data_IF_086510573790
#
_entry.id   IF_086510573790
#
_cell.length_a   1.000
_cell.length_b   1.000
_cell.length_c   1.000
_cell.angle_alpha   90.00
_cell.angle_beta   90.00
_cell.angle_gamma   90.00
#
_symmetry.space_group_name_H-M   'P 1'
#
loop_
_entity.id
_entity.type
_entity.pdbx_description
1 polymer ?
#
# COMPACT_ATOMS: atom_id res chain seq x y z
N UNK A 1 -29.06 2.21 -2.27
CA UNK A 1 -28.72 0.91 -2.57
C UNK A 1 -27.25 0.89 -3.01
N UNK A 2 -26.38 0.67 -2.92
CA UNK A 2 -24.94 0.97 -2.15
C UNK A 2 -24.31 0.28 -3.88
N UNK A 3 -23.83 1.05 -4.60
CA UNK A 3 -22.78 0.70 -5.71
C UNK A 3 -21.87 0.23 -5.19
N UNK A 4 -22.20 -1.36 -5.58
CA UNK A 4 -20.08 -2.05 -4.82
C UNK A 4 -19.24 -1.93 -6.10
N UNK A 5 -18.45 -1.08 -5.70
CA UNK A 5 -17.06 -0.51 -6.97
C UNK A 5 -17.04 -1.66 -7.40
N UNK A 6 -17.08 -2.87 -8.69
CA UNK A 6 -16.21 -3.50 -9.04
C UNK A 6 -14.89 -2.83 -9.67
N UNK A 7 -13.63 -3.55 -9.18
CA UNK A 7 -12.63 -3.07 -9.53
C UNK A 7 -12.63 -3.16 -11.33
N UNK A 8 -12.35 -2.26 -12.12
CA UNK A 8 -12.14 -2.27 -13.93
C UNK A 8 -11.46 -3.83 -14.09
N UNK A 9 -11.83 -4.31 -14.89
CA UNK A 9 -11.06 -5.55 -15.36
C UNK A 9 -9.47 -4.44 -15.91
N UNK A 10 -9.46 -4.26 -16.69
CA UNK A 10 -8.20 -3.54 -17.12
C UNK A 10 -7.48 -3.39 -16.49
N UNK A 11 -7.10 -2.61 -15.40
CA UNK A 11 -6.84 -2.40 -14.48
C UNK A 11 -6.23 -3.92 -13.19
N UNK A 12 -6.95 -4.52 -12.95
CA UNK A 12 -6.69 -5.88 -13.10
C UNK A 12 -5.43 -6.63 -14.04
N UNK A 13 -6.03 -6.74 -15.26
CA UNK A 13 -4.99 -7.27 -16.18
C UNK A 13 -3.75 -6.54 -16.21
N UNK A 14 -3.80 -4.86 -16.59
CA UNK A 14 -2.41 -4.10 -16.36
C UNK A 14 -1.44 -4.58 -15.19
N UNK A 15 -2.39 -4.57 -13.85
CA UNK A 15 -1.14 -4.70 -12.79
C UNK A 15 -0.65 -6.58 -12.79
N UNK A 16 -1.17 -7.36 -13.25
CA UNK A 16 -0.52 -8.51 -14.11
C UNK A 16 0.84 -8.56 -14.45
N UNK A 17 0.43 -7.68 -15.76
CA UNK A 17 1.84 -7.36 -16.59
C UNK A 17 2.72 -6.47 -15.89
N UNK A 18 2.53 -5.59 -15.11
CA UNK A 18 3.45 -5.13 -14.35
C UNK A 18 4.09 -5.93 -12.96
N UNK A 19 3.69 -6.99 -12.59
CA UNK A 19 4.08 -7.54 -11.04
C UNK A 19 4.66 -8.51 -12.35
N UNK A 20 5.17 -9.01 -13.51
CA UNK A 20 5.57 -9.82 -14.15
C UNK A 20 7.31 -9.26 -14.34
N UNK A 21 6.41 -7.79 -15.22
CA UNK A 21 8.13 -6.98 -15.43
C UNK A 21 8.74 -6.76 -14.06
N UNK A 22 7.66 -6.49 -13.13
CA UNK A 22 9.09 -6.49 -11.79
C UNK A 22 9.39 -7.64 -11.11
N UNK A 23 8.75 -9.00 -11.28
CA UNK A 23 9.86 -9.95 -11.16
C UNK A 23 11.15 -9.87 -11.82
N UNK A 24 10.62 -10.04 -13.06
CA UNK A 24 11.51 -9.94 -14.12
C UNK A 24 13.31 -9.22 -13.60
N UNK A 25 12.90 -7.85 -13.26
CA UNK A 25 13.59 -6.87 -12.83
C UNK A 25 14.75 -7.47 -11.76
N UNK A 26 13.44 -8.14 -10.81
CA UNK A 26 14.09 -8.42 -9.57
C UNK A 26 15.08 -9.73 -9.87
N UNK A 27 14.77 -10.59 -11.04
CA UNK A 27 15.86 -11.54 -11.37
C UNK A 27 17.03 -11.22 -11.54
N UNK A 28 16.48 -10.41 -12.96
CA UNK A 28 18.22 -9.71 -13.55
C UNK A 28 19.06 -8.91 -12.87
N UNK A 29 18.57 -8.51 -11.66
CA UNK A 29 19.48 -7.85 -11.10
C UNK A 29 20.31 -8.51 -9.42
N UNK A 30 19.56 -9.50 -9.42
CA UNK A 30 19.89 -10.89 -8.56
C UNK A 30 21.66 -10.50 -8.19
N UNK A 31 22.76 -10.58 -9.37
CA UNK A 31 23.90 -10.24 -9.46
C UNK A 31 24.57 -9.45 -8.47
N UNK A 32 23.91 -7.95 -8.90
CA UNK A 32 24.06 -6.57 -8.49
C UNK A 32 23.52 -6.48 -6.58
N UNK A 33 22.92 -6.98 -6.69
CA UNK A 33 21.77 -6.81 -5.29
C UNK A 33 22.97 -7.11 -4.42
N UNK A 34 23.04 -6.25 -3.21
CA UNK A 34 23.49 -6.62 -1.69
C UNK A 34 22.36 -7.49 -0.76
N UNK A 35 23.40 -8.50 0.26
CA UNK A 35 22.29 -8.77 1.14
C UNK A 35 21.70 -7.93 2.10
N UNK A 36 21.19 -7.37 2.35
CA UNK A 36 20.09 -6.70 3.79
C UNK A 36 19.30 -7.17 4.21
N UNK A 37 19.56 -7.98 5.18
CA UNK A 37 18.71 -8.39 6.43
C UNK A 37 18.19 -7.79 6.75
N UNK A 38 16.88 -7.52 7.54
CA UNK A 38 16.14 -7.23 8.64
C UNK A 38 16.49 -7.20 9.37
N UNK A 39 16.66 -6.35 10.45
CA UNK A 39 16.79 -6.81 12.13
C UNK A 39 16.78 -7.80 12.86
N UNK A 40 15.78 -8.48 12.61
CA UNK A 40 15.04 -10.01 13.02
C UNK A 40 15.81 -11.06 12.31
N UNK A 41 15.85 -10.79 10.98
CA UNK A 41 16.19 -11.81 9.85
C UNK A 41 17.70 -11.94 10.26
N UNK A 42 18.54 -11.43 10.15
CA UNK A 42 20.07 -11.20 10.72
C UNK A 42 20.28 -13.05 11.89
N UNK A 43 19.57 -13.53 12.61
CA UNK A 43 19.89 -14.78 12.55
C UNK A 43 19.24 -15.84 11.84
N UNK A 44 18.43 -15.64 10.94
CA UNK A 44 18.35 -16.54 10.18
C UNK A 44 19.21 -17.60 9.09
N UNK A 45 19.49 -19.10 9.05
CA UNK A 45 20.89 -19.44 8.68
C UNK A 45 21.40 -18.68 7.32
N UNK A 46 20.21 -18.68 6.20
CA UNK A 46 20.02 -17.94 4.74
C UNK A 46 20.85 -16.24 4.88
N UNK A 47 21.02 -15.73 6.10
CA UNK A 47 21.82 -14.54 6.07
C UNK A 47 23.06 -14.52 6.84
N UNK A 48 23.23 -15.59 7.25
CA UNK A 48 24.67 -16.43 7.97
C UNK A 48 25.53 -17.31 6.99
N UNK A 49 25.18 -18.42 6.11
CA UNK A 49 25.50 -18.47 5.16
C UNK A 49 25.63 -17.47 4.04
N UNK A 50 26.73 -17.18 2.81
CA UNK A 50 26.65 -16.55 2.16
C UNK A 50 26.31 -17.29 0.81
N UNK A 51 25.10 -17.01 0.92
CA UNK A 51 24.15 -17.74 0.07
C UNK A 51 24.52 -16.90 -1.44
N UNK A 52 25.20 -17.89 -2.09
CA UNK A 52 25.28 -17.40 -3.47
C UNK A 52 23.76 -16.91 -4.30
N UNK A 53 22.86 -17.50 -4.03
CA UNK A 53 21.81 -17.07 -5.31
C UNK A 53 21.11 -16.51 -4.11
N UNK A 54 20.51 -15.03 -4.52
CA UNK A 54 19.43 -14.23 -4.15
C UNK A 54 17.95 -14.28 -3.78
N UNK A 55 17.08 -14.69 -3.13
CA UNK A 55 15.57 -14.63 -3.59
C UNK A 55 14.90 -12.96 -3.60
N UNK A 56 14.23 -12.83 -4.95
CA UNK A 56 13.51 -11.73 -5.37
C UNK A 56 13.21 -10.74 -4.15
N UNK A 57 13.26 -11.41 -3.13
CA UNK A 57 12.42 -10.33 -1.84
C UNK A 57 14.01 -10.33 -1.07
N UNK A 58 15.03 -10.38 -1.30
CA UNK A 58 16.43 -10.14 -0.67
C UNK A 58 16.64 -9.02 -1.91
N UNK A 59 16.61 -9.45 -3.06
CA UNK A 59 16.63 -8.50 -4.02
C UNK A 59 15.85 -7.09 -4.22
N UNK A 60 14.54 -7.10 -3.54
CA UNK A 60 13.61 -6.05 -3.37
C UNK A 60 14.66 -5.37 -2.20
N UNK A 61 14.85 -5.67 -0.78
CA UNK A 61 15.39 -4.77 -0.17
C UNK A 61 16.37 -4.01 -0.92
N UNK A 62 17.50 -4.27 -1.53
CA UNK A 62 18.41 -3.62 -1.86
C UNK A 62 18.28 -2.94 -3.21
N UNK A 63 17.03 -3.08 -4.44
CA UNK A 63 16.80 -2.38 -5.27
C UNK A 63 16.80 -1.21 -5.64
N UNK A 64 16.83 -0.61 -4.54
CA UNK A 64 16.74 0.84 -3.94
C UNK A 64 17.58 1.31 -4.72
N UNK A 65 19.14 0.90 -4.34
CA UNK A 65 20.64 1.36 -4.31
C UNK A 65 20.77 1.11 -5.91
N UNK A 66 20.08 0.09 -6.51
CA UNK A 66 20.52 -0.57 -8.01
C UNK A 66 19.50 0.25 -9.10
N UNK A 67 18.19 1.30 -8.44
CA UNK A 67 17.67 1.76 -9.63
C UNK A 67 18.29 3.14 -9.49
N UNK A 68 18.43 3.89 -7.85
CA UNK A 68 19.59 4.79 -7.55
C UNK A 68 21.08 5.02 -8.83
N UNK A 69 21.37 4.23 -8.45
CA UNK A 69 22.46 4.29 -9.56
C UNK A 69 22.67 4.37 -11.16
N UNK A 70 21.26 3.63 -11.71
CA UNK A 70 20.81 4.06 -12.99
C UNK A 70 20.05 5.43 -13.47
N UNK A 71 19.50 6.24 -12.21
CA UNK A 71 18.84 7.31 -12.01
C UNK A 71 17.43 7.26 -12.80
N UNK A 72 16.96 8.47 -12.75
CA UNK A 72 16.15 8.62 -13.29
C UNK A 72 16.21 9.48 -14.32
N UNK A 73 15.22 8.87 -15.60
CA UNK A 73 14.37 10.34 -16.81
C UNK A 73 14.30 11.28 -16.38
N UNK A 74 13.15 11.09 -15.13
CA UNK A 74 12.11 11.78 -14.91
C UNK A 74 12.79 13.33 -14.80
N UNK A 75 12.41 14.54 -15.62
CA UNK A 75 12.11 15.91 -15.16
C UNK A 75 12.50 16.08 -13.28
N UNK A 76 12.80 17.24 -12.70
CA UNK A 76 12.48 17.24 -11.61
C UNK A 76 11.16 17.84 -11.29
N UNK A 77 10.13 18.08 -10.40
CA UNK A 77 8.61 18.08 -10.14
C UNK A 77 8.97 19.51 -10.14
N UNK A 78 7.71 19.98 -10.58
CA UNK A 78 7.68 21.88 -10.44
C UNK A 78 7.28 22.26 -9.51
N UNK A 79 8.07 22.94 -8.54
CA UNK A 79 7.64 23.41 -7.20
C UNK A 79 6.32 23.60 -7.15
N UNK A 80 5.47 23.62 -6.51
CA UNK A 80 4.62 24.37 -6.24
C UNK A 80 4.00 25.50 -5.16
N UNK A 81 5.24 25.39 -4.64
CA UNK A 81 5.97 26.27 -3.58
C UNK A 81 4.40 25.99 -2.80
N UNK A 82 4.60 27.05 -0.78
CA UNK A 82 3.62 26.44 -0.14
C UNK A 82 2.42 27.02 -0.27
N UNK A 83 1.15 26.90 -0.50
CA UNK A 83 0.25 27.86 -0.76
C UNK A 83 -0.12 28.43 0.73
N UNK A 84 -0.20 29.83 0.89
CA UNK A 84 -0.33 30.52 2.04
C UNK A 84 -0.99 30.27 3.17
N UNK A 85 -1.58 29.20 3.70
CA UNK A 85 -2.26 28.96 4.53
C UNK A 85 -3.57 29.23 4.98
N UNK A 86 -4.23 29.07 6.03
CA UNK A 86 -5.22 29.90 6.60
C UNK A 86 -4.79 31.72 6.93
N UNK A 87 -5.46 32.71 6.36
CA UNK A 87 -5.77 33.31 6.80
C UNK A 87 -6.05 34.00 8.42
N UNK A 88 -5.22 35.23 9.00
CA UNK A 88 -5.89 35.57 10.23
C UNK A 88 -7.12 35.96 10.26
N UNK A 89 -8.05 35.24 11.16
CA UNK A 89 -9.82 36.18 11.04
C UNK A 89 -10.49 34.87 10.03
N UNK A 90 -10.15 34.23 9.02
CA UNK A 90 -10.47 33.25 8.77
C UNK A 90 -11.60 32.06 9.09
N UNK A 91 -13.21 31.90 9.57
CA UNK A 91 -13.45 31.26 10.23
C UNK A 91 -14.35 30.15 9.47
N UNK A 92 -14.14 28.63 9.89
CA UNK A 92 -14.65 27.65 9.12
C UNK A 92 -15.70 26.96 9.69
N UNK A 93 -16.74 27.09 8.92
CA UNK A 93 -17.96 26.43 8.67
C UNK A 93 -17.94 24.95 9.32
N UNK A 94 -18.24 24.99 10.93
CA UNK A 94 -18.28 22.91 11.08
C UNK A 94 -18.62 22.48 10.42
N UNK A 95 -18.99 21.38 10.58
CA UNK A 95 -19.59 19.96 9.84
C UNK A 95 -20.91 19.76 10.68
N UNK A 96 -21.71 19.79 9.67
CA UNK A 96 -23.29 19.36 10.37
C UNK A 96 -23.18 17.44 11.01
N UNK A 97 -23.56 18.22 12.51
CA UNK A 97 -23.59 16.84 13.11
C UNK A 97 -24.52 16.09 12.89
N UNK A 98 -24.20 14.55 12.49
CA UNK A 98 -25.89 13.80 12.04
C UNK A 98 -25.96 13.20 13.51
N UNK A 99 -27.03 13.09 13.62
CA UNK A 99 -27.74 12.10 14.90
C UNK A 99 -27.21 10.38 14.71
N UNK A 100 -26.50 9.86 15.83
CA UNK A 100 -26.35 8.40 16.27
C UNK A 100 -27.81 7.81 15.77
N UNK A 101 -27.36 6.85 15.41
CA UNK A 101 -29.07 6.05 14.45
C UNK A 101 -28.79 4.63 15.64
N UNK A 102 -29.25 4.32 17.19
CA UNK A 102 -28.93 2.91 17.46
C UNK A 102 -30.10 1.97 17.17
N UNK A 103 -29.58 0.82 16.72
CA UNK A 103 -30.48 -0.10 16.40
C UNK A 103 -31.60 -0.76 17.57
N UNK A 104 -32.24 -0.82 17.63
CA UNK A 104 -33.27 -1.18 18.95
C UNK A 104 -33.04 -3.17 18.68
N UNK A 105 -32.90 -3.27 20.32
CA UNK A 105 -32.92 -5.15 19.78
C UNK A 105 -34.28 -5.16 19.75
N UNK A 106 -34.95 -6.37 18.24
CA UNK A 106 -35.98 -6.56 17.93
C UNK A 106 -36.90 -7.93 19.20
N UNK A 107 -37.63 -7.12 19.76
CA UNK A 107 -38.38 -7.60 21.00
C UNK A 107 -39.66 -8.58 19.94
N UNK A 108 -39.22 -9.74 19.60
CA UNK A 108 -40.34 -10.53 19.41
C UNK A 108 -40.68 -10.78 19.99
N UNK A 109 -42.28 -10.47 19.82
CA UNK A 109 -43.97 -10.43 20.62
C UNK A 109 -43.80 -11.72 20.40
N UNK A 110 -43.87 -12.42 20.78
CA UNK A 110 -44.41 -13.94 21.38
C UNK A 110 -45.65 -13.58 21.70
N UNK A 111 -46.79 -13.66 20.90
CA UNK A 111 -48.37 -13.87 20.75
C UNK A 111 -48.54 -14.71 21.70
N UNK A 112 -48.63 -15.10 22.90
CA UNK A 112 -49.57 -16.26 23.62
C UNK A 112 -50.50 -16.70 22.99
N UNK A 113 -50.55 -17.26 22.17
CA UNK A 113 -52.11 -18.12 22.29
C UNK A 113 -52.89 -18.72 23.10
N UNK A 114 -53.97 -18.09 23.53
CA UNK A 114 -55.03 -18.56 24.47
C UNK A 114 -55.70 -19.90 24.17
N UNK A 115 -55.73 -20.87 25.05
CA UNK A 115 -56.19 -22.14 25.21
C UNK A 115 -57.75 -21.81 25.78
#
# INVERSE_FOLDING_TARGET
MDKIQTPDVQHEESWWQLVMIAYAQLYLSRSLANTLPNPWEKYLPAFKSNVTIKSPTQVQNDFERIIRMIGTPAQSPKPRQKAPGRQLGDIQIKRTRHPIVKKSKNTTVTEKMIA
#
